data_IF_661428320151
#
_entry.id   IF_661428320151
#
_cell.length_a   1.000
_cell.length_b   1.000
_cell.length_c   1.000
_cell.angle_alpha   90.00
_cell.angle_beta   90.00
_cell.angle_gamma   90.00
#
_symmetry.space_group_name_H-M   'P 1'
#
loop_
_entity.id
_entity.type
_entity.pdbx_description
1 polymer ?
#
# COMPACT_ATOMS: atom_id res chain seq x y z
N UNK A 1 40.77 2.18 13.28
CA UNK A 1 40.39 3.33 14.27
C UNK A 1 38.74 2.69 14.09
N UNK A 2 38.04 3.03 15.51
CA UNK A 2 36.74 2.38 15.55
C UNK A 2 36.01 3.04 14.56
N UNK A 3 36.17 4.67 14.47
CA UNK A 3 35.54 5.67 13.46
C UNK A 3 35.21 4.80 12.18
N UNK A 4 36.23 3.99 11.73
CA UNK A 4 35.94 3.71 10.10
C UNK A 4 34.97 3.22 10.17
N UNK A 5 34.69 1.87 11.26
CA UNK A 5 33.49 0.83 11.29
C UNK A 5 32.50 1.59 11.17
N UNK A 6 32.02 2.90 12.30
CA UNK A 6 30.97 2.94 12.36
C UNK A 6 30.12 4.18 11.25
N UNK A 7 31.77 4.25 9.76
CA UNK A 7 31.07 4.94 8.96
C UNK A 7 30.90 4.01 8.00
N UNK A 8 30.89 2.72 7.92
CA UNK A 8 30.81 1.34 7.39
C UNK A 8 29.29 1.04 7.23
N UNK A 9 29.19 0.91 8.94
CA UNK A 9 27.70 1.10 8.81
C UNK A 9 26.80 1.98 8.95
N UNK A 10 26.74 3.52 8.96
CA UNK A 10 26.54 3.88 8.29
C UNK A 10 25.67 4.06 6.91
N UNK A 11 26.86 3.95 6.11
CA UNK A 11 26.74 3.61 4.82
C UNK A 11 25.96 2.16 4.45
N UNK A 12 25.96 1.51 5.27
CA UNK A 12 24.97 -0.15 4.95
C UNK A 12 23.30 0.42 5.00
N UNK A 13 22.95 1.35 6.18
CA UNK A 13 22.09 1.66 6.68
C UNK A 13 21.32 2.82 5.77
N UNK A 14 22.54 3.51 5.12
CA UNK A 14 22.07 4.68 3.92
C UNK A 14 21.82 3.74 2.81
N UNK A 15 22.55 2.69 2.32
CA UNK A 15 22.28 2.07 1.20
C UNK A 15 21.22 0.70 1.50
N UNK A 16 20.60 0.55 2.56
CA UNK A 16 19.60 -0.12 2.77
C UNK A 16 18.26 0.66 2.22
N UNK A 17 18.28 2.04 3.19
CA UNK A 17 17.04 2.77 2.76
C UNK A 17 16.84 2.92 0.99
N UNK A 18 17.90 3.11 0.40
CA UNK A 18 18.15 3.05 -1.03
C UNK A 18 17.40 1.81 -1.66
N UNK A 19 17.67 0.78 -1.11
CA UNK A 19 16.90 -0.94 -1.55
C UNK A 19 15.46 -0.68 -0.83
N UNK A 20 14.94 -0.19 0.06
CA UNK A 20 13.62 -0.11 0.51
C UNK A 20 12.83 0.79 -0.51
N UNK A 21 13.16 1.89 -1.19
CA UNK A 21 12.81 2.24 -2.10
C UNK A 21 12.56 2.11 -3.29
N UNK A 22 13.17 1.42 -3.69
CA UNK A 22 13.44 0.14 -5.06
C UNK A 22 12.73 -0.78 -4.76
N UNK A 23 11.92 -1.53 -3.75
CA UNK A 23 11.42 -2.31 -3.72
C UNK A 23 9.89 -2.01 -3.20
N UNK A 24 9.90 -0.48 -2.51
CA UNK A 24 8.54 0.24 -2.78
C UNK A 24 8.06 0.52 -4.22
N UNK A 25 8.92 0.73 -4.67
CA UNK A 25 8.75 1.46 -6.61
C UNK A 25 7.50 0.57 -6.79
N UNK A 26 7.70 -0.57 -7.23
CA UNK A 26 6.18 -1.65 -7.69
C UNK A 26 4.96 -1.06 -6.48
N UNK A 27 5.48 -0.95 -5.11
CA UNK A 27 3.86 -1.10 -4.17
C UNK A 27 3.12 0.08 -4.50
N UNK A 28 3.50 1.55 -5.24
CA UNK A 28 3.19 2.62 -5.13
C UNK A 28 1.82 2.12 -6.03
N UNK A 29 2.31 1.40 -7.00
CA UNK A 29 0.63 1.47 -7.76
C UNK A 29 -0.49 1.08 -7.18
N UNK A 30 -0.24 -0.15 -6.21
CA UNK A 30 -1.29 -0.92 -4.91
C UNK A 30 -1.75 0.42 -4.27
N UNK A 31 -0.94 1.08 -3.91
CA UNK A 31 -1.70 2.50 -3.17
C UNK A 31 -2.56 3.80 -4.09
N UNK A 32 -2.29 3.52 -5.41
CA UNK A 32 -2.93 4.58 -5.94
C UNK A 32 -4.34 3.70 -6.28
N UNK A 33 -4.26 2.26 -6.45
CA UNK A 33 -5.52 1.51 -6.33
C UNK A 33 -6.36 1.74 -5.39
N UNK A 34 -5.62 1.50 -4.23
CA UNK A 34 -6.49 1.73 -2.52
C UNK A 34 -7.26 3.01 -2.30
N UNK A 35 -6.47 4.01 -3.37
CA UNK A 35 -7.19 5.13 -3.28
C UNK A 35 -8.12 5.50 -4.10
N UNK A 36 -7.97 5.17 -4.97
CA UNK A 36 -9.18 5.04 -6.33
C UNK A 36 -10.17 4.20 -6.51
N UNK A 37 -10.39 3.32 -5.17
CA UNK A 37 -11.31 1.78 -5.26
C UNK A 37 -12.46 2.66 -4.47
N UNK A 38 -12.49 3.39 -3.64
CA UNK A 38 -13.55 4.46 -2.93
C UNK A 38 -14.23 5.62 -4.00
N UNK A 39 -13.19 5.90 -4.27
CA UNK A 39 -14.01 6.75 -5.69
C UNK A 39 -14.49 6.24 -6.42
N UNK A 40 -14.27 5.42 -7.26
CA UNK A 40 -14.93 4.80 -8.26
C UNK A 40 -16.27 3.88 -7.57
N UNK A 41 -16.32 3.41 -6.18
CA UNK A 41 -17.69 3.12 -5.44
C UNK A 41 -18.50 4.46 -5.44
N UNK A 42 -18.10 5.84 -5.23
CA UNK A 42 -18.66 7.02 -5.20
C UNK A 42 -19.47 7.31 -6.89
N UNK A 43 -18.42 6.59 -7.68
CA UNK A 43 -19.04 7.36 -8.95
C UNK A 43 -19.82 5.92 -9.38
N UNK A 44 -20.50 5.12 -8.70
CA UNK A 44 -21.12 3.81 -9.01
C UNK A 44 -22.16 4.20 -8.22
N UNK A 45 -22.93 5.52 -7.19
CA UNK A 45 -23.58 5.95 -6.75
C UNK A 45 -24.23 7.43 -7.44
N UNK A 46 -23.41 7.75 -8.21
CA UNK A 46 -24.05 9.32 -8.89
C UNK A 46 -24.65 8.63 -10.21
N UNK A 47 -24.30 7.24 -10.74
CA UNK A 47 -24.42 6.23 -11.69
C UNK A 47 -26.04 5.68 -11.63
N UNK A 48 -26.11 5.25 -10.11
CA UNK A 48 -27.26 4.89 -9.83
C UNK A 48 -28.45 6.10 -9.64
N UNK A 49 -28.12 6.91 -9.09
CA UNK A 49 -28.75 8.13 -8.76
C UNK A 49 -29.36 8.64 -10.40
N UNK A 50 -28.42 8.56 -11.24
CA UNK A 50 -28.97 8.91 -12.86
C UNK A 50 -30.11 8.05 -12.99
N UNK A 51 -29.85 7.13 -13.09
CA UNK A 51 -30.69 6.08 -13.38
C UNK A 51 -31.89 5.86 -12.87
N UNK A 52 -32.53 6.32 -11.54
CA UNK A 52 -33.08 6.53 -10.85
C UNK A 52 -34.14 8.07 -11.30
N UNK A 53 -33.31 8.45 -11.38
CA UNK A 53 -34.13 10.09 -11.88
C UNK A 53 -34.87 9.54 -13.95
N UNK A 54 -33.66 9.23 -14.11
CA UNK A 54 -34.59 8.84 -15.34
C UNK A 54 -35.86 7.86 -15.54
N UNK A 55 -36.27 6.74 -14.81
CA UNK A 55 -36.79 6.49 -14.42
C UNK A 55 -38.19 6.71 -13.67
N UNK A 56 -38.22 8.32 -12.95
CA UNK A 56 -38.68 9.06 -12.41
C UNK A 56 -39.91 10.04 -13.76
N UNK A 57 -38.76 10.12 -14.13
CA UNK A 57 -39.17 11.09 -15.85
C UNK A 57 -39.75 10.11 -16.67
N UNK A 58 -39.61 8.80 -16.58
CA UNK A 58 -40.03 8.05 -17.88
C UNK A 58 -41.72 7.46 -17.20
N UNK A 59 -41.64 7.58 -15.94
CA UNK A 59 -42.80 6.78 -15.45
C UNK A 59 -43.80 7.79 -15.05
N UNK A 60 -43.60 9.34 -15.54
CA UNK A 60 -44.72 10.72 -15.16
C UNK A 60 -45.35 10.61 -13.87
N UNK A 61 -44.43 9.92 -12.77
CA UNK A 61 -45.46 9.62 -11.58
C UNK A 61 -44.33 9.04 -10.41
N UNK A 62 -43.60 9.98 -9.73
CA UNK A 62 -43.05 9.96 -8.73
C UNK A 62 -43.68 8.68 -7.08
N UNK A 63 -43.41 7.36 -8.21
CA UNK A 63 -43.57 6.32 -7.13
C UNK A 63 -42.05 6.10 -6.20
N UNK A 64 -42.35 6.05 -5.04
CA UNK A 64 -41.55 5.93 -3.85
C UNK A 64 -40.60 4.72 -4.13
N UNK A 65 -41.32 3.64 -4.15
CA UNK A 65 -40.46 2.18 -4.50
C UNK A 65 -39.65 2.45 -6.05
N UNK A 66 -39.82 3.41 -6.84
CA UNK A 66 -39.02 3.17 -8.08
C UNK A 66 -37.59 4.06 -7.72
N UNK A 67 -37.76 5.35 -6.56
CA UNK A 67 -36.55 5.48 -6.68
C UNK A 67 -35.52 5.06 -4.88
N UNK A 68 -36.65 4.02 -4.57
CA UNK A 68 -35.79 3.15 -3.28
C UNK A 68 -34.95 2.20 -4.44
N UNK A 69 -35.49 1.28 -5.39
CA UNK A 69 -34.47 0.56 -6.07
C UNK A 69 -33.19 1.06 -6.57
N UNK A 70 -33.17 2.07 -6.89
CA UNK A 70 -31.94 3.28 -7.68
C UNK A 70 -31.20 3.23 -6.56
N UNK A 71 -31.56 4.09 -5.61
CA UNK A 71 -30.59 4.36 -4.37
C UNK A 71 -29.78 3.16 -4.06
N UNK A 72 -30.72 2.07 -3.32
CA UNK A 72 -30.52 0.89 -3.41
C UNK A 72 -29.23 0.03 -3.90
N UNK A 73 -29.03 0.15 -5.45
CA UNK A 73 -28.03 -0.10 -5.75
C UNK A 73 -27.39 0.92 -6.25
N UNK A 74 -27.40 2.13 -5.83
CA UNK A 74 -26.25 3.06 -5.79
C UNK A 74 -25.41 3.09 -4.09
N UNK A 75 -26.01 2.79 -3.33
CA UNK A 75 -25.37 2.38 -1.77
C UNK A 75 -24.63 0.95 -2.36
N UNK A 76 -25.14 -0.21 -2.18
CA UNK A 76 -24.28 -1.39 -2.72
C UNK A 76 -22.81 -1.47 -3.56
N UNK A 77 -23.12 -0.10 -4.47
CA UNK A 77 -21.88 0.00 -4.97
C UNK A 77 -21.15 0.43 -4.24
N UNK A 78 -21.27 1.45 -3.53
CA UNK A 78 -20.33 2.41 -2.69
C UNK A 78 -19.59 1.39 -1.36
N UNK A 79 -20.40 0.52 -1.01
CA UNK A 79 -20.01 -0.49 -0.09
C UNK A 79 -18.99 -1.75 -0.42
N UNK A 80 -19.58 -1.89 -1.97
CA UNK A 80 -18.53 -2.58 -3.26
C UNK A 80 -17.12 -2.07 -2.88
N UNK A 81 -16.89 -0.53 -3.10
CA UNK A 81 -15.93 0.33 -2.91
C UNK A 81 -14.77 0.27 -2.59
N UNK A 82 -15.37 0.22 -0.80
CA UNK A 82 -14.91 0.25 0.37
C UNK A 82 -14.33 -1.33 0.28
N UNK A 83 -15.15 -2.56 0.62
CA UNK A 83 -14.72 -3.40 0.69
C UNK A 83 -13.67 -3.76 0.01
N UNK A 84 -13.59 -3.44 -1.18
CA UNK A 84 -11.98 -3.54 -2.04
C UNK A 84 -11.09 -2.76 -1.52
N UNK A 85 -11.57 -1.87 -1.20
CA UNK A 85 -10.47 -0.34 -0.65
C UNK A 85 -9.32 -1.07 0.34
N UNK A 86 -10.42 -1.89 1.53
CA UNK A 86 -10.17 -2.64 2.72
C UNK A 86 -8.74 -3.35 2.34
N UNK A 87 -9.56 -4.56 1.89
CA UNK A 87 -8.94 -5.41 1.43
C UNK A 87 -7.36 -5.26 1.05
N UNK A 88 -7.56 -4.22 0.02
CA UNK A 88 -6.09 -3.81 -0.51
C UNK A 88 -5.29 -3.15 0.44
N UNK A 89 -5.88 -2.19 1.22
CA UNK A 89 -5.07 -1.70 2.18
C UNK A 89 -4.48 -3.12 3.17
N UNK A 90 -5.15 -3.73 3.33
CA UNK A 90 -4.79 -4.97 4.28
C UNK A 90 -3.63 -5.83 3.61
N UNK A 91 -3.54 -5.82 2.22
CA UNK A 91 -2.35 -6.57 1.53
C UNK A 91 -1.08 -5.49 0.98
N UNK A 92 -1.54 -3.93 1.13
CA UNK A 92 -0.73 -3.19 1.08
C UNK A 92 0.64 -3.22 2.41
N UNK A 93 -0.05 -3.19 3.22
CA UNK A 93 0.63 -2.87 4.31
C UNK A 93 1.42 -4.22 4.74
N UNK A 94 0.65 -5.72 4.55
CA UNK A 94 1.84 -6.73 4.45
C UNK A 94 2.66 -6.84 3.80
N UNK A 95 2.37 -5.84 2.37
CA UNK A 95 3.82 -6.45 1.25
C UNK A 95 5.39 -5.35 2.11
N UNK A 96 4.50 -4.14 2.44
CA UNK A 96 5.27 -3.37 3.41
C UNK A 96 6.65 -4.23 4.66
N UNK A 97 5.65 -4.61 5.67
CA UNK A 97 6.09 -5.07 6.57
C UNK A 97 7.25 -5.97 5.98
N UNK A 98 7.14 -6.83 4.52
CA UNK A 98 7.81 -8.23 4.31
C UNK A 98 9.02 -7.43 3.47
N UNK A 99 8.53 -6.35 2.91
CA UNK A 99 9.99 -5.51 2.44
C UNK A 99 10.74 -4.63 3.45
N UNK A 100 10.25 -5.00 4.56
CA UNK A 100 10.99 -3.92 5.66
C UNK A 100 12.16 -5.18 5.97
N UNK A 101 10.98 -6.40 6.51
CA UNK A 101 12.05 -7.53 6.88
C UNK A 101 13.05 -8.06 6.02
N UNK A 102 12.84 -7.71 4.70
CA UNK A 102 14.36 -8.87 4.07
C UNK A 102 14.93 -7.29 3.65
N UNK A 103 14.87 -6.55 4.30
CA UNK A 103 16.00 -4.77 4.08
C UNK A 103 16.56 -4.88 5.73
N UNK A 104 15.97 -5.14 6.63
CA UNK A 104 16.65 -5.53 8.08
C UNK A 104 17.25 -6.55 7.80
N UNK A 105 16.83 -8.05 7.37
CA UNK A 105 17.58 -8.81 7.34
C UNK A 105 19.17 -8.80 6.87
N UNK A 106 18.79 -8.02 5.57
CA UNK A 106 20.37 -7.44 4.68
C UNK A 106 21.00 -6.77 5.42
N UNK A 107 20.77 -5.76 6.23
CA UNK A 107 21.39 -4.74 7.31
C UNK A 107 21.98 -5.81 7.51
N UNK A 108 21.35 -6.13 9.05
CA UNK A 108 21.73 -7.43 10.05
C UNK A 108 22.88 -8.11 8.85
N UNK A 109 22.81 -8.97 8.29
CA UNK A 109 23.50 -9.77 7.54
C UNK A 109 24.97 -9.19 7.57
N UNK A 110 24.73 -7.84 6.89
CA UNK A 110 25.96 -6.83 6.48
C UNK A 110 26.71 -6.59 7.19
N UNK A 111 26.27 -5.95 8.05
CA UNK A 111 26.65 -6.10 9.83
C UNK A 111 27.57 -7.22 10.30
N UNK A 112 26.57 -8.16 10.55
CA UNK A 112 27.35 -9.32 11.01
C UNK A 112 28.65 -9.64 10.49
N UNK A 113 29.09 -9.64 8.95
CA UNK A 113 30.26 -9.33 7.87
C UNK A 113 31.37 -9.05 8.33
N UNK A 114 30.94 -7.36 8.53
CA UNK A 114 32.16 -6.36 8.26
C UNK A 114 32.80 -6.75 10.10
N UNK A 115 32.11 -6.83 11.26
CA UNK A 115 32.50 -7.27 13.02
C UNK A 115 33.26 -8.60 12.44
N UNK A 116 32.63 -9.76 11.92
CA UNK A 116 33.18 -10.78 11.33
C UNK A 116 35.07 -10.66 10.90
N UNK A 117 34.96 -9.47 9.79
CA UNK A 117 36.47 -8.92 8.93
C UNK A 117 37.19 -8.29 9.80
N UNK A 118 36.41 -7.21 10.49
CA UNK A 118 36.92 -6.72 11.77
C UNK A 118 37.63 -7.84 12.74
N UNK A 119 37.38 -8.35 12.92
CA UNK A 119 37.77 -9.73 14.11
C UNK A 119 39.09 -10.66 13.54
N UNK A 120 38.86 -10.46 12.44
CA UNK A 120 40.20 -11.08 11.34
C UNK A 120 41.24 -10.89 11.41
N UNK A 121 41.40 -9.08 10.80
CA UNK A 121 42.33 -8.31 10.85
C UNK A 121 42.55 -7.82 12.64
N UNK A 122 42.12 -8.14 13.54
CA UNK A 122 42.92 -7.83 14.83
C UNK A 122 43.36 -9.01 15.16
N UNK A 123 42.94 -10.60 14.65
CA UNK A 123 43.20 -11.48 14.95
C UNK A 123 44.69 -11.61 14.59
N UNK A 124 44.68 -11.31 13.29
CA UNK A 124 46.28 -11.43 12.44
C UNK A 124 46.97 -10.15 12.40
N UNK A 125 46.33 -8.99 13.29
CA UNK A 125 47.88 -8.17 13.62
C UNK A 125 48.54 -8.31 14.89
N UNK A 126 48.01 -9.24 15.85
CA UNK A 126 48.64 -10.06 17.00
C UNK A 126 49.53 -11.07 16.84
#
# INVERSE_FOLDING_TARGET
>A
SSEGLDMVEKSIVAYGSVQMGRLERNTSWIALFIALAPMLGFMGTVIGMIGAFDAIAKANNIAPAIVADGIKVALITTVSGLIVAIILQVFYNYILSKIDGIVLDMEDSSIEMVDMIYKHQLQNKA
#
